data_IF_697231329161
#
_entry.id   IF_697231329161
#
_cell.length_a   1.000
_cell.length_b   1.000
_cell.length_c   1.000
_cell.angle_alpha   90.00
_cell.angle_beta   90.00
_cell.angle_gamma   90.00
#
_symmetry.space_group_name_H-M   'P 1'
#
loop_
_entity.id
_entity.type
_entity.pdbx_description
1 polymer ?
#
# COMPACT_ATOMS: atom_id res chain seq x y z
N UNK A 1 30.71 -22.89 22.30
CA UNK A 1 29.35 -22.14 21.96
C UNK A 1 29.27 -21.64 20.43
N UNK A 2 28.86 -22.05 19.61
CA UNK A 2 29.19 -21.34 17.93
C UNK A 2 28.71 -22.10 17.15
N UNK A 3 27.73 -23.52 17.09
CA UNK A 3 26.79 -24.39 16.61
C UNK A 3 25.71 -23.69 15.89
N UNK A 4 25.19 -22.49 16.27
CA UNK A 4 23.80 -22.31 15.88
C UNK A 4 23.73 -20.85 15.31
N UNK A 5 23.04 -20.50 14.52
CA UNK A 5 22.70 -19.21 13.99
C UNK A 5 21.88 -18.26 14.62
N UNK A 6 22.94 -17.49 15.14
CA UNK A 6 22.84 -16.23 16.50
C UNK A 6 21.55 -15.57 16.09
N UNK A 7 21.11 -14.72 14.74
CA UNK A 7 20.38 -14.51 14.47
C UNK A 7 19.75 -14.71 13.22
N UNK A 8 18.76 -14.59 12.51
CA UNK A 8 18.10 -14.57 11.16
C UNK A 8 17.01 -14.12 10.80
N UNK A 9 16.87 -13.17 9.87
CA UNK A 9 15.83 -12.68 9.32
C UNK A 9 15.11 -13.31 8.01
N UNK A 10 13.84 -12.91 7.28
CA UNK A 10 13.72 -12.91 6.03
C UNK A 10 13.04 -12.19 5.59
N UNK A 11 13.26 -11.01 4.74
CA UNK A 11 12.53 -9.69 4.42
C UNK A 11 11.82 -10.36 3.03
N UNK A 12 10.60 -10.50 2.77
CA UNK A 12 9.95 -11.40 1.57
C UNK A 12 9.95 -9.70 0.28
N UNK A 13 8.81 -10.12 -0.86
CA UNK A 13 8.55 -9.09 -1.53
C UNK A 13 7.55 -7.97 -1.51
N UNK A 14 6.85 -9.10 -0.52
CA UNK A 14 5.61 -8.12 0.19
C UNK A 14 5.92 -7.12 1.11
N UNK A 15 7.12 -7.29 1.95
CA UNK A 15 7.35 -6.48 3.09
C UNK A 15 7.70 -4.86 2.26
N UNK A 16 8.47 -5.34 1.02
CA UNK A 16 9.20 -4.15 0.17
C UNK A 16 8.16 -3.20 -0.43
N UNK A 17 7.09 -4.19 -1.16
CA UNK A 17 6.04 -3.76 -1.97
C UNK A 17 4.83 -2.91 -0.80
N UNK A 18 4.70 -3.18 0.10
CA UNK A 18 3.69 -2.69 0.88
C UNK A 18 4.33 -2.34 2.38
N UNK A 19 5.58 -1.73 2.13
CA UNK A 19 6.26 -1.17 3.80
C UNK A 19 5.88 0.27 2.86
N UNK A 20 5.74 1.85 4.65
CA UNK A 20 5.99 3.06 4.00
C UNK A 20 7.03 3.70 3.10
N UNK A 21 6.40 4.48 2.27
CA UNK A 21 6.85 5.18 0.78
C UNK A 21 7.51 3.53 0.07
N UNK A 22 6.81 2.75 -0.01
CA UNK A 22 7.01 1.74 -1.10
C UNK A 22 6.40 1.24 -2.11
N UNK A 23 6.24 0.62 -3.27
CA UNK A 23 5.53 0.59 -4.35
C UNK A 23 4.24 0.99 -4.02
N UNK A 24 3.43 0.62 -3.05
CA UNK A 24 2.12 0.84 -3.58
C UNK A 24 1.66 2.20 -3.32
N UNK A 25 2.44 2.45 -2.17
CA UNK A 25 2.37 4.06 -1.96
C UNK A 25 2.15 5.01 -3.31
N UNK A 26 3.92 4.70 -4.14
CA UNK A 26 4.19 5.36 -4.60
C UNK A 26 3.48 5.41 -6.16
N UNK A 27 2.48 4.43 -6.56
CA UNK A 27 2.23 4.06 -7.67
C UNK A 27 0.39 4.78 -7.07
N UNK A 28 0.10 3.99 -5.76
CA UNK A 28 -1.19 4.69 -5.72
C UNK A 28 -1.63 6.29 -5.50
N UNK A 29 -0.37 7.09 -5.53
CA UNK A 29 -0.57 8.18 -5.25
C UNK A 29 -0.32 8.89 -6.94
N UNK A 30 -0.49 10.63 -6.50
CA UNK A 30 -0.32 11.45 -8.03
C UNK A 30 -1.03 11.17 -9.15
N UNK A 31 -1.96 10.93 -8.70
CA UNK A 31 -3.23 11.15 -9.84
C UNK A 31 -4.48 11.43 -9.32
N UNK A 32 -5.68 11.57 -10.01
CA UNK A 32 -6.92 12.02 -9.80
C UNK A 32 -7.90 10.76 -10.12
N UNK A 33 -8.66 10.80 -9.15
CA UNK A 33 -9.99 9.81 -9.53
C UNK A 33 -11.05 10.59 -9.51
N UNK A 34 -12.29 10.38 -10.62
CA UNK A 34 -13.24 10.83 -10.48
C UNK A 34 -14.30 11.23 -9.67
N UNK A 35 -14.48 9.85 -8.69
CA UNK A 35 -14.71 9.33 -7.62
C UNK A 35 -14.05 8.24 -6.83
N UNK A 36 -14.43 8.04 -5.47
CA UNK A 36 -14.20 7.29 -4.44
C UNK A 36 -14.38 6.17 -4.79
N UNK A 37 -15.33 5.66 -5.77
CA UNK A 37 -15.58 4.05 -6.15
C UNK A 37 -14.52 3.91 -7.39
N UNK A 38 -14.29 4.84 -8.18
CA UNK A 38 -12.90 4.78 -9.20
C UNK A 38 -11.41 4.66 -8.04
N UNK A 39 -10.99 5.73 -7.18
CA UNK A 39 -10.15 5.53 -6.64
C UNK A 39 -10.08 4.17 -6.20
N UNK A 40 -11.33 3.60 -5.66
CA UNK A 40 -10.83 2.40 -4.83
C UNK A 40 -10.69 1.26 -5.06
N UNK A 41 -11.62 1.29 -6.44
CA UNK A 41 -11.32 0.11 -7.46
C UNK A 41 -9.74 0.10 -8.00
N UNK A 42 -9.21 1.20 -8.30
CA UNK A 42 -7.93 1.36 -8.95
C UNK A 42 -6.85 1.14 -7.89
N UNK A 43 -6.84 0.86 -6.52
CA UNK A 43 -6.34 0.73 -5.64
C UNK A 43 -6.25 -1.08 -4.93
N UNK A 44 -7.20 -1.37 -5.47
CA UNK A 44 -7.30 -2.53 -5.30
C UNK A 44 -6.74 -3.35 -6.39
N UNK A 45 -6.96 -2.89 -7.54
CA UNK A 45 -6.42 -3.62 -8.32
C UNK A 45 -4.60 -3.46 -8.31
N UNK A 46 -4.13 -2.23 -8.08
CA UNK A 46 -2.75 -2.13 -8.14
C UNK A 46 -2.72 -3.52 -6.63
N UNK A 47 -3.36 -3.09 -5.43
CA UNK A 47 -2.90 -4.35 -4.70
C UNK A 47 -2.97 -5.38 -5.28
N UNK A 48 -3.67 -5.97 -6.26
CA UNK A 48 -3.61 -7.41 -6.62
C UNK A 48 -2.35 -7.82 -7.76
N UNK A 49 -1.98 -6.36 -8.10
CA UNK A 49 -0.86 -6.28 -9.09
C UNK A 49 0.53 -6.65 -8.87
N UNK A 50 0.25 -6.51 -7.66
CA UNK A 50 1.72 -6.29 -6.45
C UNK A 50 1.30 -7.64 -6.02
N UNK A 51 0.67 -8.52 -5.78
CA UNK A 51 0.48 -10.00 -5.56
C UNK A 51 0.65 -10.21 -4.27
N UNK A 52 0.10 -9.59 -3.16
CA UNK A 52 0.02 -10.17 -1.39
C UNK A 52 -0.10 -11.26 -0.96
N UNK A 53 0.87 -11.96 -0.58
CA UNK A 53 1.14 -12.99 -0.01
C UNK A 53 -0.08 -13.28 1.31
N UNK A 54 -0.51 -12.36 1.69
CA UNK A 54 -1.68 -12.25 3.12
C UNK A 54 -2.65 -11.68 2.39
N UNK A 55 -3.70 -11.77 3.14
CA UNK A 55 -4.87 -11.10 2.95
C UNK A 55 -4.55 -9.39 3.33
N UNK A 56 -5.22 -8.99 2.35
CA UNK A 56 -5.74 -7.06 2.11
C UNK A 56 -6.91 -6.39 2.29
N UNK A 57 -7.36 -5.41 2.42
CA UNK A 57 -8.07 -4.75 2.55
C UNK A 57 -7.40 -3.18 1.98
N UNK A 58 -8.36 -2.41 1.49
CA UNK A 58 -8.10 -1.43 0.79
C UNK A 58 -9.39 -0.29 1.13
N UNK A 59 -9.32 0.99 2.11
CA UNK A 59 -10.44 1.89 2.45
C UNK A 59 -10.16 2.89 1.88
N UNK A 60 -11.24 4.20 1.26
CA UNK A 60 -10.60 5.51 0.44
C UNK A 60 -11.71 6.12 1.21
N UNK A 61 -11.10 7.19 1.83
CA UNK A 61 -12.41 8.36 2.22
C UNK A 61 -12.39 9.88 1.26
N UNK A 62 -13.31 10.73 1.62
CA UNK A 62 -13.41 11.88 0.35
C UNK A 62 -12.09 12.35 1.52
N UNK A 63 -11.05 13.32 0.63
CA UNK A 63 -10.30 14.16 1.41
C UNK A 63 -11.47 15.42 1.89
N UNK A 64 -11.32 15.43 3.66
CA UNK A 64 -11.72 16.51 4.06
C UNK A 64 -10.90 18.04 3.33
N UNK A 65 -12.97 18.87 2.72
CA UNK A 65 -12.59 19.85 1.94
C UNK A 65 -11.74 20.65 3.32
N UNK A 66 -10.41 21.23 3.13
CA UNK A 66 -10.20 22.44 3.94
C UNK A 66 -10.86 23.22 4.37
N UNK A 67 -11.46 24.02 4.93
CA UNK A 67 -12.50 25.20 5.04
C UNK A 67 -11.58 26.38 4.82
N UNK A 68 -10.75 26.96 4.49
CA UNK A 68 -10.01 27.76 4.19
C UNK A 68 -9.80 28.35 2.86
N UNK A 69 -10.75 27.85 1.90
CA UNK A 69 -10.95 28.72 0.86
C UNK A 69 -12.61 28.90 0.38
N UNK A 70 -13.10 28.99 1.27
CA UNK A 70 -14.33 29.70 1.75
C UNK A 70 -14.58 31.04 1.61
#
# INVERSE_FOLDING_TARGET
>A
DGERIADYAIVAPTEWNFRPGGVFEQEGAGWAAPDLASATWRLKALALALDPCVQYAVSVVAAEEDEADA
#
